data_IF_564915078589
#
_entry.id   IF_564915078589
#
_cell.length_a   1.000
_cell.length_b   1.000
_cell.length_c   1.000
_cell.angle_alpha   90.00
_cell.angle_beta   90.00
_cell.angle_gamma   90.00
#
_symmetry.space_group_name_H-M   'P 1'
#
loop_
_entity.id
_entity.type
_entity.pdbx_description
1 polymer ?
#
# COMPACT_ATOMS: atom_id res chain seq x y z
N UNK A 1 -2.71 -15.86 19.79
CA UNK A 1 -2.30 -14.97 18.59
C UNK A 1 -3.01 -14.24 18.50
N UNK A 2 -2.66 -12.90 18.47
CA UNK A 2 -3.25 -11.58 18.02
C UNK A 2 -2.89 -11.08 16.84
N UNK A 3 -3.11 -11.10 15.85
CA UNK A 3 -3.25 -10.71 14.68
C UNK A 3 -3.72 -9.20 14.55
N UNK A 4 -3.12 -8.53 14.28
CA UNK A 4 -3.29 -6.81 13.69
C UNK A 4 -3.84 -6.79 13.33
N UNK A 5 -5.03 -5.76 13.02
CA UNK A 5 -5.44 -5.78 11.91
C UNK A 5 -5.48 -5.20 10.30
N UNK A 6 -3.88 -4.71 10.65
CA UNK A 6 -3.22 -4.38 9.57
C UNK A 6 -1.78 -5.45 8.92
N UNK A 7 -2.10 -6.47 9.58
CA UNK A 7 -1.27 -7.44 9.42
C UNK A 7 -1.41 -7.91 7.39
N UNK A 8 -0.42 -8.16 6.81
CA UNK A 8 -0.30 -8.66 5.33
C UNK A 8 -1.00 -10.33 5.08
N UNK A 9 -1.53 -10.88 6.26
CA UNK A 9 -1.68 -12.14 6.43
C UNK A 9 -3.32 -12.40 6.30
N UNK A 10 -3.90 -12.43 5.20
CA UNK A 10 -4.75 -12.71 4.47
C UNK A 10 -4.86 -14.05 4.44
N UNK A 11 -5.61 -15.05 5.44
CA UNK A 11 -6.44 -16.30 4.62
C UNK A 11 -6.74 -16.24 3.53
N UNK A 12 -6.72 -17.50 2.75
CA UNK A 12 -6.88 -17.93 1.10
C UNK A 12 -8.50 -17.00 0.92
N UNK A 13 -9.77 -17.60 1.91
CA UNK A 13 -10.97 -17.17 2.07
C UNK A 13 -11.06 -15.67 1.81
N UNK A 14 -10.25 -15.19 3.16
CA UNK A 14 -10.11 -13.32 3.09
C UNK A 14 -9.68 -12.85 0.97
N UNK A 15 -8.92 -13.63 1.24
CA UNK A 15 -7.75 -13.25 -0.30
C UNK A 15 -9.09 -13.20 -1.40
N UNK A 16 -10.18 -14.06 -2.06
CA UNK A 16 -11.45 -14.59 -2.42
C UNK A 16 -13.02 -12.94 -2.11
N UNK A 17 -12.89 -13.53 -0.80
CA UNK A 17 -13.95 -11.89 -0.49
C UNK A 17 -13.24 -10.53 -0.94
N UNK A 18 -12.08 -10.64 -0.80
CA UNK A 18 -11.29 -9.18 -1.43
C UNK A 18 -11.70 -8.93 -2.52
N UNK A 19 -10.84 -10.22 -3.66
CA UNK A 19 -11.06 -10.28 -4.92
C UNK A 19 -12.48 -9.46 -5.28
N UNK A 20 -13.76 -10.29 -4.83
CA UNK A 20 -15.26 -9.82 -4.74
C UNK A 20 -15.43 -8.27 -4.71
N UNK A 21 -15.15 -7.57 -3.72
CA UNK A 21 -15.33 -6.39 -3.32
C UNK A 21 -14.60 -5.31 -4.39
N UNK A 22 -13.21 -5.85 -4.96
CA UNK A 22 -12.87 -4.68 -6.57
C UNK A 22 -13.28 -4.12 -7.31
N UNK A 23 -13.39 -3.12 -7.61
CA UNK A 23 -13.94 -2.50 -9.08
C UNK A 23 -13.63 -3.02 -10.58
N UNK A 24 -14.33 -3.12 -10.98
CA UNK A 24 -14.20 -4.00 -12.83
C UNK A 24 -13.33 -2.92 -13.06
N UNK A 25 -14.12 -1.79 -13.38
CA UNK A 25 -13.55 -0.84 -14.17
C UNK A 25 -13.24 0.49 -13.85
N UNK A 26 -12.89 1.53 -14.85
CA UNK A 26 -12.84 2.90 -13.78
C UNK A 26 -13.92 3.54 -13.43
N UNK A 27 -15.04 3.48 -13.73
CA UNK A 27 -16.18 3.90 -13.74
C UNK A 27 -16.97 3.53 -12.19
N UNK A 28 -16.11 2.76 -11.63
CA UNK A 28 -16.10 1.68 -10.37
C UNK A 28 -15.11 2.35 -9.30
N UNK A 29 -14.10 3.03 -9.71
CA UNK A 29 -12.66 3.55 -9.20
C UNK A 29 -13.22 4.43 -8.11
N UNK A 30 -13.30 4.32 -7.22
CA UNK A 30 -13.96 5.45 -6.30
C UNK A 30 -12.36 6.46 -5.87
N UNK A 31 -11.91 7.63 -5.79
CA UNK A 31 -10.81 8.49 -5.56
C UNK A 31 -9.84 8.83 -6.95
N UNK A 32 -8.69 8.74 -6.11
CA UNK A 32 -7.63 9.22 -7.00
C UNK A 32 -8.31 9.85 -8.33
N UNK A 33 -9.20 10.84 -8.69
CA UNK A 33 -9.58 11.18 -9.78
C UNK A 33 -8.73 11.71 -11.17
N UNK A 34 -7.41 12.19 -10.68
CA UNK A 34 -6.51 12.83 -11.19
C UNK A 34 -6.01 11.66 -12.29
N UNK A 35 -5.84 10.58 -11.12
CA UNK A 35 -4.93 9.58 -11.94
C UNK A 35 -5.74 8.27 -12.85
N UNK A 36 -6.76 8.75 -12.36
CA UNK A 36 -7.88 7.53 -12.85
C UNK A 36 -8.02 8.19 -14.39
N UNK A 37 -8.88 9.57 -14.31
CA UNK A 37 -8.56 10.48 -15.81
C UNK A 37 -7.38 10.82 -16.63
N UNK A 38 -6.18 10.33 -16.23
CA UNK A 38 -4.81 10.33 -16.63
C UNK A 38 -4.70 8.95 -17.67
N UNK A 39 -5.18 7.74 -16.62
CA UNK A 39 -4.96 6.46 -17.26
C UNK A 39 -5.96 6.29 -18.41
N UNK A 40 -7.20 6.71 -18.21
CA UNK A 40 -8.51 6.86 -19.35
C UNK A 40 -7.90 7.30 -20.79
N UNK A 41 -6.69 8.77 -20.50
CA UNK A 41 -6.98 9.18 -21.60
C UNK A 41 -5.74 8.61 -22.17
N UNK A 42 -4.54 8.22 -21.40
CA UNK A 42 -3.73 7.15 -21.99
C UNK A 42 -4.09 5.45 -22.91
N UNK A 43 -5.13 5.01 -21.86
CA UNK A 43 -6.16 3.63 -22.55
C UNK A 43 -6.79 4.15 -23.62
N UNK A 44 -7.51 5.30 -23.94
CA UNK A 44 -7.76 5.76 -24.59
C UNK A 44 -7.22 6.17 -26.04
N UNK A 45 -5.88 6.99 -25.81
CA UNK A 45 -5.33 7.02 -27.08
C UNK A 45 -4.40 5.35 -27.80
N UNK A 46 -4.00 4.90 -26.92
CA UNK A 46 -3.31 2.91 -27.46
C UNK A 46 -4.51 2.49 -28.14
N UNK A 47 -5.57 2.58 -27.43
CA UNK A 47 -6.79 1.97 -28.36
C UNK A 47 -7.20 2.29 -29.90
N UNK A 48 -7.15 3.91 -29.80
CA UNK A 48 -7.17 4.71 -30.88
C UNK A 48 -6.06 4.31 -31.85
N UNK A 49 -4.91 3.85 -31.60
CA UNK A 49 -3.98 3.73 -32.07
C UNK A 49 -3.35 2.00 -32.61
N UNK A 50 -4.42 1.46 -31.65
CA UNK A 50 -4.66 0.16 -32.15
C UNK A 50 -2.79 -0.46 -31.65
N UNK A 51 -2.41 -0.22 -30.49
CA UNK A 51 -1.09 -0.46 -29.80
C UNK A 51 -1.02 -0.68 -28.28
N UNK A 52 -0.41 -1.18 -27.54
CA UNK A 52 -0.23 -1.68 -26.78
C UNK A 52 -0.07 -0.48 -25.68
N UNK A 53 -0.56 0.08 -24.39
CA UNK A 53 -0.36 0.98 -23.46
C UNK A 53 1.38 1.19 -23.39
N UNK A 54 1.59 2.44 -23.43
CA UNK A 54 3.02 3.14 -22.70
C UNK A 54 2.87 1.97 -21.11
N UNK A 55 4.45 2.13 -21.02
CA UNK A 55 4.33 1.01 -19.63
C UNK A 55 4.26 2.24 -18.41
N UNK A 56 3.90 1.40 -17.61
CA UNK A 56 3.60 2.71 -16.32
C UNK A 56 3.38 2.16 -14.70
N UNK A 57 4.06 2.99 -14.46
CA UNK A 57 4.51 2.88 -12.72
C UNK A 57 3.43 3.56 -12.15
N UNK A 58 2.84 2.24 -10.90
CA UNK A 58 2.11 2.79 -10.15
C UNK A 58 3.02 2.54 -8.09
N UNK A 59 3.10 4.14 -7.93
CA UNK A 59 3.78 4.48 -6.79
C UNK A 59 2.83 4.44 -5.63
N UNK A 60 2.87 4.13 -4.30
CA UNK A 60 2.17 5.18 -3.21
C UNK A 60 1.70 4.12 -2.32
N UNK A 61 1.90 4.21 -0.99
CA UNK A 61 1.26 3.46 0.07
C UNK A 61 0.59 2.31 -0.08
N UNK A 62 1.10 1.08 1.10
CA UNK A 62 0.50 -0.04 0.69
C UNK A 62 -1.51 0.10 0.60
N UNK A 63 -2.11 -0.74 0.50
CA UNK A 63 -3.53 -1.08 0.33
C UNK A 63 -4.32 0.42 -0.10
N UNK A 64 -3.78 0.83 -0.97
CA UNK A 64 -4.40 2.21 -1.91
C UNK A 64 -4.96 1.46 -3.29
N UNK A 65 -4.54 0.20 -3.57
CA UNK A 65 -5.50 0.11 -5.02
C UNK A 65 -4.18 -0.15 -6.10
N UNK A 66 -3.49 -0.49 -5.85
CA UNK A 66 -2.13 -0.26 -7.00
C UNK A 66 -2.30 -1.86 -8.33
N UNK A 67 -2.91 -2.74 -7.38
CA UNK A 67 -2.85 -4.05 -7.89
C UNK A 67 -4.47 -4.15 -8.69
N UNK A 68 -5.54 -3.57 -7.71
CA UNK A 68 -6.93 -3.16 -8.84
C UNK A 68 -6.67 -2.36 -10.04
N UNK A 69 -5.98 -1.53 -9.87
CA UNK A 69 -5.79 -0.81 -10.76
C UNK A 69 -5.28 -0.85 -12.24
N UNK A 70 -3.89 -1.78 -11.78
CA UNK A 70 -3.29 -2.96 -13.20
C UNK A 70 -4.81 -3.68 -13.74
N UNK A 71 -5.49 -4.58 -12.69
CA UNK A 71 -6.63 -5.16 -13.29
C UNK A 71 -7.78 -4.58 -14.19
N UNK A 72 -8.04 -2.95 -13.29
CA UNK A 72 -9.50 -2.28 -14.41
C UNK A 72 -8.36 -1.91 -15.80
N UNK A 73 -7.07 -1.94 -16.13
CA UNK A 73 -6.06 -1.32 -17.39
C UNK A 73 -6.10 -2.47 -18.06
N UNK A 74 -6.57 -3.43 -17.60
CA UNK A 74 -6.32 -4.77 -18.67
C UNK A 74 -6.84 -5.46 -18.86
N UNK A 75 -8.56 -4.84 -18.21
CA UNK A 75 -10.04 -5.12 -18.76
C UNK A 75 -10.41 -3.83 -19.56
N UNK A 76 -9.77 -2.56 -19.29
CA UNK A 76 -9.63 -1.52 -20.34
C UNK A 76 -9.38 -1.85 -21.35
N UNK A 77 -8.29 -2.63 -21.76
CA UNK A 77 -7.39 -3.00 -22.76
C UNK A 77 -8.10 -3.98 -23.45
N UNK A 78 -8.76 -4.62 -22.96
CA UNK A 78 -9.52 -6.31 -23.14
C UNK A 78 -7.93 -6.99 -23.27
N UNK A 79 -6.43 -6.87 -22.51
CA UNK A 79 -6.00 -7.88 -22.11
C UNK A 79 -6.09 -8.76 -21.82
N UNK A 80 -5.15 -9.92 -22.03
CA UNK A 80 -4.73 -10.80 -20.69
C UNK A 80 -4.08 -10.31 -19.57
N UNK A 81 -3.92 -10.80 -18.53
CA UNK A 81 -2.74 -9.85 -17.53
C UNK A 81 -2.30 -11.21 -16.80
N UNK A 82 -0.80 -11.27 -16.57
CA UNK A 82 0.16 -12.29 -16.01
C UNK A 82 0.45 -10.67 -14.71
N UNK A 83 0.29 -11.86 -13.59
CA UNK A 83 0.60 -11.21 -12.36
C UNK A 83 1.65 -11.58 -11.91
N UNK A 84 2.78 -11.31 -11.33
CA UNK A 84 3.91 -11.18 -10.51
C UNK A 84 4.17 -10.85 -9.52
N UNK A 85 5.68 -10.96 -8.22
CA UNK A 85 5.86 -9.80 -7.73
C UNK A 85 7.50 -10.06 -7.65
N UNK A 86 8.06 -8.92 -7.54
CA UNK A 86 9.61 -8.71 -7.54
C UNK A 86 10.04 -9.28 -6.47
N UNK A 87 9.43 -9.85 -5.15
CA UNK A 87 10.20 -11.19 -4.10
C UNK A 87 10.46 -12.43 -5.05
N UNK A 88 9.47 -12.98 -6.01
CA UNK A 88 9.18 -14.03 -6.54
C UNK A 88 10.25 -14.02 -7.90
N UNK A 89 10.78 -12.92 -8.11
CA UNK A 89 11.92 -13.04 -9.29
C UNK A 89 13.18 -12.62 -8.68
N UNK A 90 13.53 -14.24 -8.44
CA UNK A 90 15.16 -14.04 -7.66
C UNK A 90 16.40 -14.02 -8.24
N UNK A 91 16.33 -14.35 -9.88
CA UNK A 91 16.83 -14.31 -11.09
C UNK A 91 16.99 -14.02 -12.09
N UNK A 92 17.54 -13.44 -12.68
CA UNK A 92 17.27 -13.27 -14.51
C UNK A 92 17.13 -14.57 -15.17
N UNK A 93 16.71 -15.31 -14.93
CA UNK A 93 16.43 -16.58 -15.94
C UNK A 93 14.92 -16.75 -15.03
N UNK A 94 14.25 -16.54 -14.31
CA UNK A 94 13.15 -16.15 -13.79
C UNK A 94 12.14 -15.16 -14.58
N UNK A 95 12.93 -14.06 -14.68
CA UNK A 95 12.04 -13.26 -15.18
C UNK A 95 12.37 -13.73 -16.97
N UNK A 96 13.24 -14.06 -17.60
CA UNK A 96 13.29 -14.29 -18.80
C UNK A 96 12.30 -15.07 -19.49
N UNK A 97 12.26 -16.27 -18.28
CA UNK A 97 10.94 -17.21 -18.41
C UNK A 97 9.55 -16.73 -18.51
N UNK A 98 9.46 -15.76 -17.95
CA UNK A 98 8.13 -15.07 -17.66
C UNK A 98 7.56 -14.34 -19.18
N UNK A 99 8.54 -13.62 -18.92
CA UNK A 99 8.56 -12.45 -20.50
C UNK A 99 8.75 -13.34 -21.97
N UNK A 100 9.45 -14.64 -22.18
CA UNK A 100 9.28 -16.10 -23.21
C UNK A 100 7.70 -16.14 -23.27
N UNK A 101 7.01 -15.87 -22.48
CA UNK A 101 6.02 -16.71 -22.15
C UNK A 101 4.86 -16.24 -22.60
N UNK A 102 4.89 -14.35 -23.01
CA UNK A 102 4.20 -13.42 -22.91
C UNK A 102 3.61 -13.88 -24.53
N UNK A 103 2.13 -13.09 -24.60
CA UNK A 103 2.01 -13.01 -26.08
C UNK A 103 1.50 -11.41 -26.32
N UNK A 104 1.41 -11.01 -27.68
CA UNK A 104 1.05 -9.88 -27.87
C UNK A 104 0.25 -9.32 -27.20
N UNK A 105 0.15 -8.08 -27.02
CA UNK A 105 -0.60 -7.21 -26.26
C UNK A 105 -1.02 -7.53 -24.55
N UNK A 106 0.14 -8.67 -23.97
CA UNK A 106 -0.29 -8.76 -22.48
C UNK A 106 0.11 -7.94 -22.05
N UNK A 107 -0.54 -7.72 -20.67
CA UNK A 107 -0.04 -7.01 -19.68
C UNK A 107 0.83 -7.84 -18.79
N UNK A 108 2.04 -7.26 -18.28
CA UNK A 108 2.77 -7.91 -17.20
C UNK A 108 2.43 -7.18 -16.01
N UNK A 109 1.68 -7.52 -14.87
CA UNK A 109 2.10 -6.73 -13.57
C UNK A 109 2.87 -7.14 -12.34
N UNK A 110 3.80 -6.43 -12.15
CA UNK A 110 4.62 -6.61 -11.24
C UNK A 110 4.99 -5.85 -9.94
N UNK A 111 4.70 -7.01 -9.29
CA UNK A 111 4.48 -5.97 -7.85
C UNK A 111 5.98 -6.03 -6.96
N UNK A 112 5.46 -5.14 -5.55
CA UNK A 112 7.18 -4.36 -5.32
C UNK A 112 8.13 -4.53 -6.24
N UNK A 113 8.29 -3.95 -7.24
CA UNK A 113 9.20 -4.15 -8.34
C UNK A 113 10.27 -3.70 -8.08
N UNK A 114 10.53 -2.80 -6.85
CA UNK A 114 11.95 -2.28 -6.07
C UNK A 114 12.63 -3.42 -5.16
N UNK A 115 11.66 -4.62 -5.31
CA UNK A 115 12.42 -5.97 -4.42
C UNK A 115 12.85 -6.98 -5.48
N UNK A 116 12.67 -6.57 -6.37
CA UNK A 116 13.93 -7.59 -7.72
C UNK A 116 15.52 -7.71 -7.38
N UNK A 117 15.59 -8.82 -7.52
CA UNK A 117 17.25 -8.47 -7.95
C UNK A 117 17.60 -7.89 -9.05
N UNK A 118 19.28 -7.43 -8.83
CA UNK A 118 20.05 -6.54 -9.77
C UNK A 118 19.90 -7.03 -11.54
N UNK A 119 20.03 -8.05 -10.98
CA UNK A 119 20.36 -8.94 -12.95
C UNK A 119 19.26 -9.18 -13.49
N UNK A 120 17.75 -9.24 -12.62
CA UNK A 120 16.39 -8.98 -12.91
C UNK A 120 16.21 -7.62 -13.51
N UNK A 121 16.96 -6.51 -13.27
CA UNK A 121 16.39 -5.61 -12.86
C UNK A 121 16.72 -4.49 -14.39
N UNK A 122 18.55 -5.29 -14.88
CA UNK A 122 19.17 -4.75 -15.91
C UNK A 122 18.09 -5.82 -17.12
N UNK A 123 17.76 -6.87 -17.36
CA UNK A 123 16.93 -7.81 -17.95
C UNK A 123 15.49 -7.16 -18.13
N UNK A 124 14.89 -6.55 -17.89
CA UNK A 124 13.91 -6.18 -17.22
C UNK A 124 14.04 -4.36 -18.46
N UNK A 125 15.17 -3.80 -18.01
CA UNK A 125 15.34 -2.52 -18.70
C UNK A 125 15.70 -2.58 -20.65
N UNK A 126 16.16 -3.97 -20.74
CA UNK A 126 15.91 -4.15 -22.20
C UNK A 126 14.85 -5.04 -22.86
N UNK A 127 14.19 -5.56 -22.16
CA UNK A 127 12.56 -6.15 -22.44
C UNK A 127 12.07 -4.68 -22.71
N UNK A 128 12.09 -3.55 -22.18
CA UNK A 128 11.01 -2.73 -22.20
C UNK A 128 11.47 -1.63 -22.98
N UNK A 129 12.62 -1.79 -23.52
CA UNK A 129 13.21 -0.63 -24.82
C UNK A 129 12.99 -1.34 -25.94
N UNK A 130 13.93 -2.20 -25.85
CA UNK A 130 14.13 -2.94 -27.13
C UNK A 130 12.92 -4.14 -27.72
N UNK A 131 12.13 -4.48 -27.05
CA UNK A 131 11.77 -5.86 -26.74
C UNK A 131 12.36 -7.29 -26.94
N UNK A 132 13.23 -7.06 -26.44
CA UNK A 132 14.43 -8.18 -26.61
C UNK A 132 15.02 -8.44 -25.27
N UNK A 133 15.48 -9.84 -24.84
CA UNK A 133 16.21 -10.20 -23.90
C UNK A 133 17.80 -11.48 -24.17
N UNK A 134 18.66 -10.95 -23.96
CA UNK A 134 19.54 -11.60 -24.43
C UNK A 134 19.56 -13.00 -23.43
N UNK A 135 19.46 -14.13 -23.62
CA UNK A 135 19.12 -15.54 -22.35
C UNK A 135 20.90 -16.31 -23.14
N UNK A 136 21.58 -15.85 -22.14
CA UNK A 136 22.58 -17.03 -22.14
C UNK A 136 22.72 -18.24 -22.01
N UNK A 137 23.13 -18.97 -22.84
CA UNK A 137 23.01 -20.65 -22.84
C UNK A 137 24.63 -21.33 -22.64
N UNK A 138 24.88 -22.26 -21.74
CA UNK A 138 26.31 -22.54 -21.37
C UNK A 138 27.10 -22.11 -20.13
N UNK A 139 28.10 -22.68 -19.91
CA UNK A 139 28.74 -22.29 -18.86
C UNK A 139 30.38 -21.87 -19.10
N UNK A 140 30.86 -21.22 -18.07
CA UNK A 140 32.20 -20.91 -18.37
C UNK A 140 32.58 -20.20 -19.94
N UNK A 141 33.51 -20.16 -20.60
CA UNK A 141 34.58 -19.49 -21.37
C UNK A 141 33.66 -20.28 -22.98
N UNK A 142 32.81 -21.27 -22.91
CA UNK A 142 31.65 -21.54 -23.87
C UNK A 142 30.54 -21.38 -23.93
N UNK A 143 30.28 -19.67 -23.01
CA UNK A 143 28.63 -19.47 -22.83
C UNK A 143 28.38 -18.56 -23.83
N UNK A 144 27.53 -18.28 -24.84
CA UNK A 144 26.88 -17.39 -25.83
C UNK A 144 25.62 -17.26 -25.39
N UNK A 145 25.37 -15.81 -25.95
CA UNK A 145 24.23 -14.66 -25.48
C UNK A 145 23.23 -15.20 -26.75
N UNK A 146 22.03 -15.48 -27.02
CA UNK A 146 21.04 -15.84 -27.91
C UNK A 146 20.44 -14.40 -27.65
N UNK A 147 20.23 -13.31 -28.50
CA UNK A 147 19.17 -12.82 -28.60
C UNK A 147 17.81 -13.68 -29.19
N UNK A 148 16.75 -13.26 -28.27
CA UNK A 148 15.24 -13.53 -27.88
C UNK A 148 14.72 -12.61 -28.13
N UNK A 149 13.79 -12.67 -29.28
CA UNK A 149 12.77 -11.27 -29.57
C UNK A 149 11.36 -11.81 -28.77
N UNK A 150 10.77 -10.34 -27.92
CA UNK A 150 9.83 -10.55 -27.08
C UNK A 150 8.50 -10.30 -27.71
N UNK A 151 7.21 -10.55 -27.71
CA UNK A 151 5.81 -10.33 -27.98
C UNK A 151 5.76 -8.48 -27.29
N UNK A 152 5.34 -7.56 -28.17
CA UNK A 152 4.97 -6.19 -27.17
C UNK A 152 4.40 -6.21 -26.33
N UNK A 153 4.75 -5.79 -24.94
CA UNK A 153 3.51 -5.80 -23.80
C UNK A 153 3.23 -4.86 -23.24
N UNK A 154 2.64 -4.55 -22.30
CA UNK A 154 2.41 -4.04 -21.03
C UNK A 154 3.25 -3.88 -20.09
N UNK A 155 4.25 -3.51 -19.47
CA UNK A 155 4.46 -3.94 -18.07
C UNK A 155 3.91 -2.45 -16.89
N UNK A 156 2.83 -3.37 -16.22
CA UNK A 156 2.86 -2.30 -14.83
C UNK A 156 3.39 -2.78 -13.34
N UNK A 157 4.34 -1.60 -13.02
CA UNK A 157 5.36 -2.04 -11.77
C UNK A 157 4.37 -1.31 -10.87
N UNK A 158 4.04 -2.28 -9.79
CA UNK A 158 3.98 -1.43 -8.28
C UNK A 158 4.83 -1.32 -7.50
N UNK A 159 4.77 -0.39 -6.72
CA UNK A 159 5.93 -0.26 -5.67
C UNK A 159 5.20 0.94 -4.61
N UNK A 160 5.83 0.24 -3.07
CA UNK A 160 5.72 1.34 -2.05
C UNK A 160 6.70 2.55 -1.74
N UNK A 161 7.76 1.91 -2.67
CA UNK A 161 9.14 2.48 -2.40
C UNK A 161 9.73 3.14 -3.64
N UNK A 162 8.82 4.13 -4.37
CA UNK A 162 9.45 4.91 -5.62
C UNK A 162 10.73 4.87 -5.56
N UNK A 163 11.44 5.81 -4.05
CA UNK A 163 12.56 6.14 -4.30
C UNK A 163 13.53 4.81 -4.22
N UNK A 164 13.16 3.91 -4.18
CA UNK A 164 14.40 2.64 -4.19
C UNK A 164 14.76 2.03 -5.87
N UNK A 165 13.68 2.56 -6.51
CA UNK A 165 13.81 2.04 -8.08
C UNK A 165 14.71 2.81 -8.57
N UNK A 166 16.22 2.31 -9.30
CA UNK A 166 16.77 2.90 -10.04
C UNK A 166 16.44 3.98 -11.21
N UNK A 167 17.15 5.12 -11.60
CA UNK A 167 16.44 6.12 -12.21
C UNK A 167 16.21 5.25 -13.73
N UNK A 168 17.75 4.76 -14.21
CA UNK A 168 17.54 4.00 -15.41
C UNK A 168 16.26 3.24 -15.93
N UNK A 169 15.53 2.49 -14.64
CA UNK A 169 14.16 1.42 -15.18
C UNK A 169 12.81 2.52 -14.80
N UNK A 170 13.30 3.52 -13.94
CA UNK A 170 11.81 4.52 -13.54
C UNK A 170 11.73 5.25 -14.93
N UNK A 171 12.95 5.32 -15.65
CA UNK A 171 12.73 6.71 -17.01
C UNK A 171 12.20 5.55 -18.11
N UNK A 172 11.81 4.87 -17.80
CA UNK A 172 11.30 3.88 -19.22
C UNK A 172 9.59 3.54 -18.80
N UNK A 173 9.31 4.41 -17.70
CA UNK A 173 7.93 4.22 -17.56
C UNK A 173 7.07 5.41 -18.31
N UNK A 174 6.93 5.21 -19.54
CA UNK A 174 6.11 6.22 -20.06
C UNK A 174 5.16 7.16 -19.29
N UNK A 175 4.50 6.31 -18.14
CA UNK A 175 3.60 6.99 -17.12
C UNK A 175 3.68 6.37 -15.74
N UNK A 176 4.18 7.34 -14.96
CA UNK A 176 4.09 7.79 -13.51
C UNK A 176 2.90 7.82 -12.76
N UNK A 177 2.14 7.22 -11.97
CA UNK A 177 0.90 7.53 -10.91
C UNK A 177 1.34 7.21 -9.81
N UNK A 178 1.22 8.32 -8.79
CA UNK A 178 1.24 8.47 -7.62
C UNK A 178 0.01 8.09 -6.85
N UNK A 179 -0.31 7.22 -6.30
CA UNK A 179 -2.01 7.18 -5.31
C UNK A 179 -1.82 7.70 -4.07
N UNK A 180 -2.51 8.56 -4.04
CA UNK A 180 -2.36 9.32 -2.09
C UNK A 180 -3.60 8.20 -1.23
N UNK A 181 -3.33 8.83 0.01
CA UNK A 181 -4.14 8.26 0.57
C UNK A 181 -6.04 8.78 0.66
N UNK A 182 -7.03 8.30 0.99
CA UNK A 182 -7.66 8.58 0.52
C UNK A 182 -8.88 9.51 1.24
N UNK A 183 -9.99 10.34 1.13
CA UNK A 183 -10.43 10.73 1.76
C UNK A 183 -11.41 10.19 2.66
N UNK A 184 -11.92 10.73 4.00
CA UNK A 184 -12.79 9.81 4.64
C UNK A 184 -14.36 9.81 4.17
N UNK A 185 -15.08 10.28 3.03
CA UNK A 185 -15.76 10.95 2.25
C UNK A 185 -15.66 9.54 1.25
N UNK A 186 -14.67 9.43 0.66
CA UNK A 186 -14.40 8.29 -0.72
C UNK A 186 -14.46 6.84 0.00
N UNK A 187 -13.85 6.94 1.43
CA UNK A 187 -13.98 5.78 2.09
C UNK A 187 -15.08 5.40 2.38
N UNK A 188 -15.48 6.27 2.97
CA UNK A 188 -16.99 5.54 3.40
C UNK A 188 -18.01 5.39 1.70
N UNK A 189 -17.42 6.09 0.78
CA UNK A 189 -18.31 5.54 -0.78
C UNK A 189 -18.43 3.83 -0.65
N UNK A 190 -16.65 3.55 -0.79
CA UNK A 190 -15.82 2.92 -0.60
C UNK A 190 -16.82 1.58 0.37
N UNK A 191 -17.13 1.77 1.78
CA UNK A 191 -17.97 0.72 2.75
C UNK A 191 -18.87 0.73 2.17
N UNK A 192 -19.92 1.90 1.95
CA UNK A 192 -21.18 1.83 0.97
C UNK A 192 -21.16 0.59 -0.11
N UNK A 193 -20.83 0.90 -0.81
CA UNK A 193 -20.48 -0.03 -1.68
C UNK A 193 -19.92 -1.67 -1.79
N UNK A 194 -19.18 -1.29 -0.56
CA UNK A 194 -18.66 -3.00 -0.05
C UNK A 194 -19.83 -3.77 0.19
N UNK A 195 -20.40 -3.15 1.36
CA UNK A 195 -21.67 -3.58 1.96
C UNK A 195 -22.74 -4.30 1.38
N UNK A 196 -23.53 -3.55 -0.29
CA UNK A 196 -24.02 -3.57 -0.56
C UNK A 196 -23.63 -4.91 -1.69
N UNK A 197 -22.78 -5.16 -2.12
CA UNK A 197 -21.73 -6.33 -2.50
C UNK A 197 -21.75 -7.57 -1.83
N UNK A 198 -21.61 -7.57 -0.76
CA UNK A 198 -21.82 -8.71 0.37
C UNK A 198 -23.37 -8.90 1.00
N UNK A 199 -24.05 -7.73 0.70
CA UNK A 199 -25.80 -7.70 0.60
C UNK A 199 -26.18 -7.85 2.37
N UNK A 200 -25.04 -6.82 3.25
CA UNK A 200 -25.09 -6.60 4.43
C UNK A 200 -25.99 -5.06 4.11
N UNK A 201 -26.94 -4.83 5.53
CA UNK A 201 -28.20 -3.55 5.07
C UNK A 201 -26.90 -2.67 6.89
N UNK A 202 -26.24 -1.46 6.41
CA UNK A 202 -25.50 -0.95 6.84
C UNK A 202 -26.29 0.79 6.91
N UNK A 203 -26.31 1.33 8.10
CA UNK A 203 -27.16 3.12 8.29
C UNK A 203 -25.70 3.97 7.75
N UNK A 204 -25.73 4.57 7.23
CA UNK A 204 -24.89 5.87 6.79
C UNK A 204 -24.14 6.51 7.94
N UNK A 205 -24.63 6.23 9.38
CA UNK A 205 -23.47 6.95 10.42
C UNK A 205 -22.53 5.54 10.83
N UNK A 206 -22.72 4.44 10.75
CA UNK A 206 -21.99 3.45 10.41
C UNK A 206 -20.87 3.36 9.71
N UNK A 207 -21.60 3.43 8.13
CA UNK A 207 -20.52 4.02 7.03
C UNK A 207 -19.46 5.05 7.31
N UNK A 208 -20.13 5.91 7.89
CA UNK A 208 -19.09 6.85 8.42
C UNK A 208 -18.03 6.88 9.08
N UNK A 209 -18.63 6.17 10.32
CA UNK A 209 -17.65 5.41 11.15
C UNK A 209 -16.48 4.70 10.77
N UNK A 210 -16.83 3.97 10.31
CA UNK A 210 -16.30 2.72 9.51
C UNK A 210 -15.18 3.53 8.12
N UNK A 211 -15.29 4.59 7.81
CA UNK A 211 -15.11 5.24 6.56
C UNK A 211 -13.51 6.01 7.53
N UNK A 212 -14.00 6.68 8.38
CA UNK A 212 -13.24 8.10 9.61
C UNK A 212 -12.33 6.76 10.12
N UNK A 213 -12.34 5.60 10.78
CA UNK A 213 -11.05 5.30 11.52
C UNK A 213 -10.36 4.27 10.16
N UNK A 214 -10.48 4.30 9.11
CA UNK A 214 -9.99 3.43 7.63
C UNK A 214 -8.95 3.45 7.54
N UNK A 215 -8.01 4.17 8.30
CA UNK A 215 -6.74 4.51 7.98
C UNK A 215 -6.13 5.58 6.37
N UNK A 216 -7.29 5.95 6.16
CA UNK A 216 -7.26 6.82 4.36
C UNK A 216 -6.59 5.50 3.08
N UNK A 217 -7.35 3.84 3.62
CA UNK A 217 -7.26 2.66 2.75
C UNK A 217 -8.08 2.22 2.38
N UNK A 218 -8.25 1.57 1.25
CA UNK A 218 -9.61 0.76 0.80
C UNK A 218 -9.62 -0.28 1.59
N UNK A 219 -8.21 -0.95 1.42
CA UNK A 219 -8.17 -2.28 2.42
C UNK A 219 -8.45 -2.75 3.59
N UNK A 220 -7.57 -1.42 4.68
CA UNK A 220 -8.39 -0.87 5.68
C UNK A 220 -10.18 -1.27 5.93
N UNK A 221 -10.51 -0.18 5.29
CA UNK A 221 -12.12 -0.06 4.71
C UNK A 221 -12.29 -1.40 5.21
N UNK A 222 -12.19 -2.34 3.48
CA UNK A 222 -13.21 -3.07 3.17
C UNK A 222 -13.10 -4.33 4.59
N UNK A 223 -11.83 -4.55 5.61
CA UNK A 223 -11.23 -5.04 6.21
C UNK A 223 -12.22 -4.61 7.22
N UNK A 224 -12.13 -3.49 8.04
CA UNK A 224 -13.19 -3.17 8.98
C UNK A 224 -14.27 -3.70 8.95
N UNK A 225 -14.90 -3.62 7.77
CA UNK A 225 -16.61 -4.11 7.43
C UNK A 225 -16.40 -5.21 7.41
N UNK A 226 -16.11 -6.22 7.49
CA UNK A 226 -16.08 -7.89 7.56
C UNK A 226 -16.22 -8.01 8.89
N UNK A 227 -15.10 -6.94 9.65
CA UNK A 227 -15.02 -7.62 11.35
C UNK A 227 -16.73 -7.19 11.80
N UNK A 228 -16.87 -5.74 11.29
CA UNK A 228 -17.88 -5.00 11.74
C UNK A 228 -19.45 -6.12 11.64
N UNK A 229 -19.31 -6.60 9.87
CA UNK A 229 -20.46 -7.18 10.39
C UNK A 229 -20.73 -8.82 10.73
N UNK A 230 -19.10 -9.15 10.95
CA UNK A 230 -19.18 -10.85 11.81
C UNK A 230 -19.71 -10.35 13.25
N UNK A 231 -19.23 -9.19 13.99
CA UNK A 231 -20.01 -8.40 14.72
C UNK A 231 -21.56 -8.51 15.17
N UNK A 232 -22.04 -7.79 14.28
CA UNK A 232 -23.36 -7.91 14.06
C UNK A 232 -24.51 -9.00 13.43
N UNK A 233 -23.26 -9.84 12.77
CA UNK A 233 -24.38 -11.13 13.10
C UNK A 233 -24.23 -12.09 14.18
N UNK A 234 -22.97 -11.84 14.91
CA UNK A 234 -23.15 -12.64 16.23
C UNK A 234 -23.65 -12.11 17.01
N UNK A 235 -23.69 -10.56 17.34
CA UNK A 235 -24.02 -10.16 19.01
C UNK A 235 -25.80 -9.33 18.49
N UNK A 236 -25.78 -9.22 16.99
CA UNK A 236 -27.27 -8.50 16.78
C UNK A 236 -28.21 -9.34 15.93
N UNK A 237 -28.58 -8.60 14.66
CA UNK A 237 -29.55 -9.13 13.90
C UNK A 237 -29.20 -9.28 12.59
N UNK A 238 -28.02 -8.72 12.20
CA UNK A 238 -27.19 -8.92 10.83
C UNK A 238 -27.13 -7.26 10.08
N UNK A 239 -27.95 -6.25 11.05
CA UNK A 239 -27.54 -5.15 10.38
C UNK A 239 -26.49 -4.59 11.01
N UNK A 240 -25.91 -3.79 10.40
CA UNK A 240 -24.80 -2.58 11.13
C UNK A 240 -25.30 -1.22 11.45
N UNK A 241 -25.70 -1.26 12.36
CA UNK A 241 -25.74 0.12 13.13
C UNK A 241 -24.70 0.76 13.72
N UNK A 242 -25.13 1.99 13.90
CA UNK A 242 -23.97 3.24 14.56
C UNK A 242 -22.95 2.18 15.95
N UNK A 243 -23.86 1.66 16.74
CA UNK A 243 -23.49 1.16 17.99
C UNK A 243 -23.22 -0.30 17.63
N UNK A 244 -23.15 -1.23 16.55
CA UNK A 244 -22.73 -2.23 16.32
C UNK A 244 -21.33 -1.97 15.68
N UNK A 245 -21.50 -1.12 14.98
CA UNK A 245 -20.14 -0.19 14.64
C UNK A 245 -18.80 -0.05 15.20
N UNK A 246 -19.47 0.59 16.45
CA UNK A 246 -18.48 1.24 17.70
C UNK A 246 -18.28 0.38 18.36
N UNK A 247 -19.30 -0.66 18.67
CA UNK A 247 -18.85 -1.85 19.63
C UNK A 247 -17.64 -2.77 18.77
N UNK A 248 -18.07 -3.22 17.63
CA UNK A 248 -17.03 -3.92 16.64
C UNK A 248 -16.09 -3.42 17.06
N UNK A 249 -15.59 -2.04 16.39
CA UNK A 249 -14.31 -1.55 16.49
C UNK A 249 -13.59 -1.41 17.89
N UNK A 250 -14.35 -1.22 19.41
CA UNK A 250 -13.88 -1.28 20.38
C UNK A 250 -12.83 -2.71 20.22
N UNK A 251 -14.25 -3.90 20.55
CA UNK A 251 -13.76 -4.62 20.55
C UNK A 251 -12.46 -5.49 19.82
N UNK A 252 -12.23 -4.61 18.69
CA UNK A 252 -10.89 -5.00 17.31
C UNK A 252 -10.06 -3.81 18.02
N UNK A 253 -10.06 -3.25 19.13
CA UNK A 253 -8.71 -2.31 19.68
C UNK A 253 -8.35 -1.07 18.69
N UNK A 254 -9.76 -0.67 17.94
CA UNK A 254 -9.17 0.66 16.50
C UNK A 254 -9.95 1.96 17.52
N UNK A 255 -9.57 2.85 17.59
CA UNK A 255 -9.67 4.08 17.98
C UNK A 255 -10.36 4.76 17.11
N UNK A 256 -10.63 5.60 17.98
CA UNK A 256 -11.70 6.88 17.10
C UNK A 256 -10.93 7.47 15.88
N UNK A 257 -9.35 7.74 15.98
CA UNK A 257 -8.81 7.79 14.80
C UNK A 257 -8.32 6.93 14.11
N UNK A 258 -8.38 5.31 14.36
CA UNK A 258 -8.04 4.79 13.45
C UNK A 258 -6.88 3.93 14.06
N UNK A 259 -6.51 4.41 15.27
CA UNK A 259 -5.24 3.69 15.39
C UNK A 259 -5.19 2.09 15.99
N UNK A 260 -4.82 1.17 15.76
CA UNK A 260 -5.42 -0.32 16.58
C UNK A 260 -3.91 -0.27 17.49
N UNK A 261 -3.71 -1.56 17.60
CA UNK A 261 -2.93 -1.85 18.89
C UNK A 261 -1.59 -1.18 18.87
N UNK A 262 -1.29 -1.94 17.56
CA UNK A 262 0.34 -1.75 17.47
C UNK A 262 0.37 -0.31 17.21
N UNK A 263 0.21 0.63 16.76
CA UNK A 263 0.25 1.86 16.80
C UNK A 263 0.49 2.69 18.18
N UNK A 264 -1.09 1.94 18.68
CA UNK A 264 -0.77 2.79 20.44
C UNK A 264 0.05 2.18 21.12
N UNK A 265 0.53 0.92 20.94
CA UNK A 265 2.02 0.36 21.59
C UNK A 265 3.21 1.01 21.09
N UNK A 266 3.24 1.31 20.11
CA UNK A 266 4.33 1.50 19.61
C UNK A 266 4.35 3.11 20.29
N UNK A 267 3.69 3.91 20.10
CA UNK A 267 3.55 5.36 21.15
C UNK A 267 3.37 5.16 22.35
N UNK A 268 2.93 4.70 22.99
CA UNK A 268 3.10 3.69 24.43
C UNK A 268 4.58 3.41 24.89
N UNK A 269 5.13 2.81 23.97
CA UNK A 269 6.46 2.74 24.54
C UNK A 269 7.39 3.78 24.25
N UNK A 270 7.24 4.22 22.88
CA UNK A 270 7.89 5.43 22.65
C UNK A 270 8.01 6.50 24.41
N UNK A 271 6.69 6.72 24.49
CA UNK A 271 6.38 8.07 25.48
C UNK A 271 6.75 6.91 26.98
N UNK A 272 6.46 6.09 27.32
CA UNK A 272 6.72 5.76 28.66
C UNK A 272 7.92 5.08 29.09
N UNK A 273 8.37 4.65 27.72
CA UNK A 273 9.70 3.65 28.51
C UNK A 273 10.84 4.77 27.73
N UNK A 274 11.13 5.70 26.67
CA UNK A 274 11.81 6.51 26.26
C UNK A 274 11.75 7.75 26.12
N UNK A 275 10.73 8.30 27.28
CA UNK A 275 10.10 9.86 27.46
C UNK A 275 10.19 10.86 26.39
N UNK A 276 9.41 10.19 25.37
CA UNK A 276 9.16 10.49 23.88
C UNK A 276 10.01 11.12 23.38
N UNK A 277 11.38 9.87 23.20
CA UNK A 277 12.78 9.92 22.26
C UNK A 277 13.49 11.07 22.27
N UNK A 278 14.27 11.36 21.24
CA UNK A 278 14.86 10.00 20.13
C UNK A 278 14.69 8.89 19.97
N UNK A 279 14.38 7.50 19.78
CA UNK A 279 14.66 6.37 19.48
C UNK A 279 15.14 5.94 18.01
N UNK A 280 15.89 5.07 18.25
CA UNK A 280 16.50 4.25 16.94
C UNK A 280 14.91 2.90 16.39
N UNK A 281 14.79 2.78 15.46
CA UNK A 281 13.71 2.42 14.97
C UNK A 281 13.50 0.73 15.52
N UNK A 282 14.91 0.28 15.23
CA UNK A 282 15.61 -1.23 15.89
C UNK A 282 14.97 -1.14 17.47
N UNK A 283 15.64 -0.25 17.94
CA UNK A 283 15.43 -0.28 19.57
C UNK A 283 13.76 -0.54 19.96
N UNK A 284 13.02 0.51 19.23
CA UNK A 284 11.75 0.66 19.07
C UNK A 284 11.54 -1.19 19.11
N UNK A 285 11.65 -1.28 17.68
CA UNK A 285 10.84 -2.97 17.33
C UNK A 285 11.25 -3.78 18.57
N UNK A 286 12.50 -3.96 19.20
CA UNK A 286 12.83 -4.52 20.15
C UNK A 286 12.21 -4.69 21.35
N UNK A 287 11.84 -3.28 21.50
CA UNK A 287 11.01 -3.23 22.74
C UNK A 287 9.51 -3.54 22.93
N UNK A 288 9.41 -4.20 21.30
CA UNK A 288 7.59 -4.43 21.47
C UNK A 288 7.55 -5.56 21.06
N UNK A 289 8.64 -6.29 20.98
CA UNK A 289 9.22 -7.59 20.27
C UNK A 289 8.72 -8.17 18.78
N UNK A 290 8.16 -6.47 18.06
CA UNK A 290 7.99 -6.98 16.52
C UNK A 290 9.24 -6.99 15.55
N UNK A 291 9.35 -6.85 14.19
CA UNK A 291 10.39 -6.57 13.29
C UNK A 291 10.12 -4.87 12.76
N UNK A 292 11.46 -4.58 12.61
CA UNK A 292 11.43 -3.42 12.54
C UNK A 292 11.01 -3.14 11.15
N UNK A 293 11.22 -4.07 9.87
CA UNK A 293 10.29 -3.46 9.24
C UNK A 293 8.37 -3.77 9.36
N UNK A 294 7.81 -4.31 10.15
CA UNK A 294 6.53 -3.94 10.16
C UNK A 294 6.50 -2.60 10.76
N UNK A 295 7.00 -2.26 11.69
CA UNK A 295 6.95 -0.53 12.66
C UNK A 295 7.01 0.21 11.18
N UNK A 296 7.88 0.53 10.16
CA UNK A 296 8.30 1.49 9.19
C UNK A 296 7.43 0.73 8.27
N UNK A 297 6.26 -0.17 7.90
CA UNK A 297 5.75 -0.50 6.92
C UNK A 297 4.36 -0.19 7.16
N UNK A 298 4.01 -0.86 8.31
CA UNK A 298 2.14 -0.08 9.01
C UNK A 298 2.14 0.84 9.67
N UNK A 299 2.93 0.58 10.99
CA UNK A 299 2.76 1.97 11.95
C UNK A 299 3.09 3.23 11.74
N UNK A 300 4.33 3.19 11.41
CA UNK A 300 4.97 4.47 11.54
C UNK A 300 4.32 5.58 10.43
N UNK A 301 4.10 4.85 9.01
CA UNK A 301 3.32 6.04 8.00
C UNK A 301 2.41 6.08 8.51
N UNK A 302 1.41 5.76 9.39
CA UNK A 302 0.25 6.49 9.99
C UNK A 302 -0.01 6.92 10.84
N UNK A 303 0.96 7.17 11.66
CA UNK A 303 1.74 8.20 13.11
C UNK A 303 2.43 9.32 12.63
N UNK A 304 3.06 9.62 11.63
CA UNK A 304 3.50 10.10 10.90
C UNK A 304 2.56 11.06 9.98
N UNK A 305 1.58 10.80 9.45
CA UNK A 305 0.67 11.42 9.01
C UNK A 305 -0.63 11.96 9.80
N UNK A 306 -0.53 10.98 10.78
CA UNK A 306 -1.71 11.84 11.73
C UNK A 306 -0.85 12.78 12.95
N UNK A 307 0.57 13.12 12.28
CA UNK A 307 1.18 14.12 13.35
C UNK A 307 1.42 13.36 14.73
N UNK A 308 1.05 12.64 14.93
CA UNK A 308 1.54 11.38 16.56
C UNK A 308 2.80 11.28 16.64
N UNK A 309 3.75 11.20 15.44
CA UNK A 309 5.46 10.79 15.65
C UNK A 309 6.01 12.06 14.49
N UNK A 310 7.16 12.12 14.82
CA UNK A 310 7.74 12.81 14.15
C UNK A 310 9.39 11.77 13.70
N UNK A 311 10.02 12.02 12.73
CA UNK A 311 10.85 11.39 12.50
C UNK A 311 12.20 12.14 11.97
N UNK A 312 13.35 12.17 12.87
CA UNK A 312 14.49 12.54 13.36
C UNK A 312 15.89 12.30 12.49
N UNK A 313 17.34 12.93 12.51
CA UNK A 313 18.03 12.46 11.98
C UNK A 313 18.37 11.21 12.88
N UNK A 314 17.92 11.71 14.35
CA UNK A 314 18.63 10.81 15.76
C UNK A 314 17.44 9.00 16.07
N UNK A 315 16.29 9.58 15.23
CA UNK A 315 15.30 8.32 15.85
C UNK A 315 13.89 8.82 15.53
N UNK A 316 13.26 8.10 16.15
CA UNK A 316 11.60 8.99 16.37
C UNK A 316 11.22 9.42 17.65
N UNK A 317 10.61 10.59 17.24
CA UNK A 317 10.03 11.25 18.78
C UNK A 317 8.40 11.25 18.37
N UNK A 318 7.85 11.09 19.94
CA UNK A 318 6.65 11.36 19.91
C UNK A 318 6.34 12.95 19.51
N UNK A 319 5.40 13.58 18.81
CA UNK A 319 4.73 14.94 18.99
C UNK A 319 3.73 15.28 20.37
N UNK A 320 3.96 16.64 20.46
CA UNK A 320 2.83 16.87 21.20
C UNK A 320 1.51 16.53 20.92
N UNK A 321 0.92 15.94 19.98
CA UNK A 321 -0.54 15.50 19.86
C UNK A 321 -0.31 14.09 20.21
N UNK A 322 0.61 13.20 19.89
CA UNK A 322 1.23 11.88 20.18
C UNK A 322 1.13 11.84 21.98
N UNK A 323 1.54 12.62 22.62
CA UNK A 323 1.31 12.97 24.16
C UNK A 323 -0.29 13.07 24.25
N UNK A 324 -0.89 14.06 23.80
CA UNK A 324 -1.98 14.24 24.12
C UNK A 324 -3.10 13.83 23.90
N UNK A 325 -2.82 12.61 22.95
CA UNK A 325 -3.68 11.30 22.28
C UNK A 325 -3.89 10.30 23.58
N UNK A 326 -2.53 10.08 23.94
CA UNK A 326 -2.68 8.85 25.06
C UNK A 326 -3.36 9.60 26.82
N UNK A 327 -3.26 10.58 26.42
CA UNK A 327 -3.90 11.34 27.88
C UNK A 327 -3.03 11.89 28.28
N UNK A 328 -1.55 12.27 28.26
CA UNK A 328 -0.29 12.41 28.46
C UNK A 328 0.10 13.92 28.44
N UNK A 329 0.94 14.59 29.54
CA UNK A 329 1.43 15.58 28.87
C UNK A 329 3.42 15.30 28.28
N UNK A 330 3.37 16.28 27.46
CA UNK A 330 4.81 15.98 26.97
C UNK A 330 5.80 16.53 28.61
N UNK A 331 7.06 15.98 28.51
CA UNK A 331 7.99 16.78 29.95
C UNK A 331 8.00 18.21 29.11
N UNK A 332 8.13 18.97 29.64
CA UNK A 332 8.70 20.64 30.07
C UNK A 332 10.09 20.40 29.26
N UNK A 333 10.67 20.79 27.97
CA UNK A 333 11.82 21.04 27.57
C UNK A 333 12.41 22.23 28.82
N UNK A 334 13.36 21.27 29.14
CA UNK A 334 14.36 22.10 30.18
C UNK A 334 15.08 23.06 29.14
N UNK A 335 14.61 24.53 29.38
CA UNK A 335 15.17 26.06 29.05
C UNK A 335 16.88 25.52 28.84
N UNK A 336 17.12 25.50 27.95
CA UNK A 336 18.77 25.21 27.50
C UNK A 336 19.37 26.50 28.38
N UNK A 337 20.25 26.33 29.11
CA UNK A 337 21.39 27.61 29.60
C UNK A 337 21.13 28.86 28.69
N UNK A 338 21.28 28.55 27.26
CA UNK A 338 21.36 29.23 26.15
C UNK A 338 20.18 29.94 25.83
N UNK A 339 18.80 29.60 26.49
CA UNK A 339 17.31 30.23 26.24
C UNK A 339 16.75 30.78 27.23
N UNK A 340 17.55 31.12 28.02
CA UNK A 340 17.45 32.25 29.39
C UNK A 340 17.26 33.61 28.51
N UNK A 341 16.49 34.54 29.02
CA UNK A 341 16.31 35.67 28.24
C UNK A 341 17.11 36.50 29.30
N UNK A 342 18.29 37.69 28.67
CA UNK A 342 19.37 38.50 29.30
C UNK A 342 19.33 38.77 30.34
N UNK A 343 19.67 38.71 31.21
CA UNK A 343 19.30 39.57 32.84
C UNK A 343 19.28 40.65 32.72
N UNK A 344 18.09 41.34 32.71
CA UNK A 344 18.24 42.90 33.23
C UNK A 344 19.23 43.77 33.86
N UNK A 345 19.65 44.13 32.71
CA UNK A 345 20.78 44.85 33.49
C UNK A 345 20.57 46.30 34.63
#
# INVERSE_FOLDING_TARGET
MNESLVSDYSDDAERVQELALRPKNLGEFVGQQRVAAQINLLLTAARSRKTPADHILLSGPPGLGKTTLAMIIATEMGAPIRITSGPAIQHAGDLASILSSLVEGEILFLDEIHRMSRPAEELLYMAMEDFRVDVVVGKGAGATAIPLTLPHFTLIGATTRAGLLPSPLRDRFGFTAQLDFYAESELSTIVRRSAALIQVPIDEDAVTEIGTRSRGTPRVANRLLRRVRDYAEVHGNGQIDLAAAQAALEMYEVDLIGLDRLDRTLLEILIKKFNGGPVGLTTLAMSMGEEAETLEGLAEPFLLRKGLLARTPRGRMATASGWAHLGLTPPQAELGIFDMPPLDA
#
